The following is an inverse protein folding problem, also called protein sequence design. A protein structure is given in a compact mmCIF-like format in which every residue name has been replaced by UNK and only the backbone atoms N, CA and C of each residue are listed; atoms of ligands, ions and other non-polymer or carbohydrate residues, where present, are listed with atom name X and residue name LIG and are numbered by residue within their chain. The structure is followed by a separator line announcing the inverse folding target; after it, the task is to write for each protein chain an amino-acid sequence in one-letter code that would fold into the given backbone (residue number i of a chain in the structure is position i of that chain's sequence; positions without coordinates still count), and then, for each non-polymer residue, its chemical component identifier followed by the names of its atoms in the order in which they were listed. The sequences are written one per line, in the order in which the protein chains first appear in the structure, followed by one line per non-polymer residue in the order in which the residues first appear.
data_IF_784887296539
#
_entry.id   IF_784887296539
#
_cell.length_a   1.000
_cell.length_b   1.000
_cell.length_c   1.000
_cell.angle_alpha   90.00
_cell.angle_beta   90.00
_cell.angle_gamma   90.00
#
_symmetry.space_group_name_H-M   'P 1'
#
loop_
_entity.id
_entity.type
_entity.pdbx_description
1 polymer ?
#
# COMPACT_ATOMS: atom_id res chain seq x y z
N UNK A 1 41.92 -1.95 1.34
CA UNK A 1 41.15 -0.88 1.20
C UNK A 1 39.70 -1.82 0.43
N UNK A 2 38.89 -2.65 1.43
CA UNK A 2 37.39 -3.17 0.69
C UNK A 2 36.53 -2.14 0.18
N UNK A 3 36.51 -2.17 -0.75
CA UNK A 3 35.46 -1.44 -1.93
C UNK A 3 33.95 -2.06 -1.87
N UNK A 4 33.35 -1.63 -0.40
CA UNK A 4 32.15 -2.28 -0.14
C UNK A 4 31.24 -0.79 -1.70
N UNK A 5 30.76 -2.08 -2.35
CA UNK A 5 29.96 -1.33 -3.59
C UNK A 5 29.27 -1.14 -2.81
N UNK A 6 27.97 -0.12 -3.09
CA UNK A 6 26.42 0.18 -2.83
C UNK A 6 25.98 -1.51 -3.02
N UNK A 7 25.66 -2.06 -2.42
CA UNK A 7 24.84 -3.22 -2.40
C UNK A 7 23.19 -3.01 -2.84
N UNK A 8 23.19 -2.87 -3.69
CA UNK A 8 21.14 -2.74 -4.14
C UNK A 8 20.53 -3.58 -4.01
N UNK A 9 20.05 -3.97 -2.12
CA UNK A 9 19.06 -4.97 -1.98
C UNK A 9 17.97 -5.01 -2.44
N UNK A 10 17.86 -6.57 -2.84
CA UNK A 10 16.81 -6.74 -4.05
C UNK A 10 15.66 -6.92 -2.13
N UNK A 11 14.77 -6.31 -2.53
CA UNK A 11 13.57 -6.88 -1.64
C UNK A 11 13.04 -7.96 -1.89
N UNK A 12 13.17 -8.57 -1.00
CA UNK A 12 12.35 -10.24 -0.77
C UNK A 12 10.90 -10.59 -1.03
N UNK A 13 10.10 -11.14 -2.30
CA UNK A 13 8.76 -11.26 -2.05
C UNK A 13 7.56 -10.66 -0.66
N UNK A 14 8.34 -11.27 0.47
CA UNK A 14 7.46 -11.43 1.29
C UNK A 14 7.78 -9.75 2.39
N UNK A 15 9.33 -9.69 2.30
CA UNK A 15 9.32 -8.14 2.49
C UNK A 15 9.19 -7.09 1.89
N UNK A 16 8.00 -7.18 0.69
CA UNK A 16 7.31 -6.57 0.11
C UNK A 16 6.04 -6.71 0.31
N UNK A 17 5.50 -7.80 0.09
CA UNK A 17 4.55 -8.13 0.97
C UNK A 17 4.15 -7.35 2.19
N UNK A 18 4.30 -7.56 3.20
CA UNK A 18 4.67 -6.91 4.71
C UNK A 18 4.44 -5.54 4.38
N UNK A 19 5.67 -4.82 3.67
CA UNK A 19 5.42 -3.62 3.25
C UNK A 19 4.28 -3.06 2.53
N UNK A 20 3.99 -3.77 2.14
CA UNK A 20 2.54 -3.68 1.33
C UNK A 20 1.27 -3.59 1.60
N UNK A 21 1.32 -4.73 2.90
CA UNK A 21 0.46 -4.47 3.87
C UNK A 21 0.45 -3.30 4.87
N UNK A 22 1.29 -3.08 5.08
CA UNK A 22 1.52 -1.28 6.24
C UNK A 22 1.16 -0.82 5.45
N UNK A 23 1.57 -0.08 4.80
CA UNK A 23 1.40 0.92 3.59
C UNK A 23 -0.35 1.03 3.09
N UNK A 24 -0.57 -0.23 2.59
CA UNK A 24 -2.30 -0.20 2.93
C UNK A 24 -3.08 0.11 4.31
N UNK A 25 -2.68 -0.70 5.28
CA UNK A 25 -3.30 -0.16 6.78
C UNK A 25 -3.14 1.14 7.08
N UNK A 26 -2.16 2.08 6.30
CA UNK A 26 -1.79 3.27 6.76
C UNK A 26 -2.86 3.93 5.73
N UNK A 27 -2.96 3.98 4.44
CA UNK A 27 -3.84 4.08 3.47
C UNK A 27 -5.04 4.15 4.06
N UNK A 28 -5.34 3.30 4.29
CA UNK A 28 -6.87 2.44 5.11
C UNK A 28 -7.47 3.30 5.72
N UNK A 29 -6.31 3.70 6.77
CA UNK A 29 -6.75 4.79 7.96
C UNK A 29 -6.71 6.36 7.76
N UNK A 30 -5.92 6.53 6.87
CA UNK A 30 -5.94 7.90 6.76
C UNK A 30 -7.36 8.22 5.49
N UNK A 31 -7.62 7.09 4.60
CA UNK A 31 -8.67 7.49 3.73
C UNK A 31 -9.91 6.89 4.21
N UNK A 32 -10.25 6.92 5.43
CA UNK A 32 -11.28 5.79 6.37
C UNK A 32 -12.50 6.58 5.82
N UNK A 33 -12.98 8.13 5.86
CA UNK A 33 -13.66 8.74 6.06
C UNK A 33 -14.28 8.85 4.56
N UNK A 34 -13.76 8.87 3.19
CA UNK A 34 -13.82 8.54 2.23
C UNK A 34 -14.27 7.52 1.56
N UNK A 35 -13.66 6.21 2.28
CA UNK A 35 -14.29 4.83 2.39
C UNK A 35 -15.37 4.51 2.85
N UNK A 36 -15.75 5.12 3.96
CA UNK A 36 -17.66 5.15 4.73
C UNK A 36 -17.89 5.62 4.06
N UNK A 37 -18.24 7.33 3.31
CA UNK A 37 -18.53 7.72 2.09
C UNK A 37 -19.39 6.55 1.12
N UNK A 38 -18.42 6.58 0.44
CA UNK A 38 -18.12 5.55 -0.72
C UNK A 38 -19.22 4.30 0.06
N UNK A 39 -18.81 3.53 0.43
CA UNK A 39 -19.65 2.36 1.65
C UNK A 39 -21.10 2.48 1.43
N UNK A 40 -21.45 4.12 2.08
CA UNK A 40 -22.51 4.00 2.94
C UNK A 40 -23.62 4.56 1.63
N UNK A 41 -23.05 5.36 0.15
CA UNK A 41 -23.43 5.49 -1.52
C UNK A 41 -23.90 4.07 -1.55
N UNK A 42 -23.04 2.91 -1.48
CA UNK A 42 -23.05 1.49 -2.43
C UNK A 42 -24.06 0.65 -1.70
N UNK A 43 -24.50 1.10 -0.52
CA UNK A 43 -25.62 0.07 0.66
C UNK A 43 -26.66 0.17 0.10
N UNK A 44 -26.43 1.75 -0.20
CA UNK A 44 -28.55 2.44 -0.84
C UNK A 44 -28.83 2.16 -2.55
N UNK A 45 -27.70 2.18 -3.16
CA UNK A 45 -27.91 1.87 -4.54
C UNK A 45 -27.17 1.13 -4.81
N UNK A 46 -27.79 -0.26 -4.87
CA UNK A 46 -26.90 -1.65 -5.86
C UNK A 46 -27.06 -1.72 -7.37
N UNK A 47 -28.21 -0.88 -8.01
CA UNK A 47 -28.67 -0.76 -9.48
C UNK A 47 -27.59 0.40 -10.09
N UNK A 48 -27.64 1.46 -9.03
CA UNK A 48 -27.39 2.82 -9.99
C UNK A 48 -25.96 3.41 -9.30
N UNK A 49 -24.97 2.40 -8.93
CA UNK A 49 -24.07 2.69 -7.84
C UNK A 49 -22.80 3.44 -8.59
N UNK A 50 -22.67 2.90 -9.73
CA UNK A 50 -21.59 3.27 -11.39
C UNK A 50 -21.75 4.56 -11.53
N UNK A 51 -22.89 5.22 -11.64
CA UNK A 51 -22.86 6.54 -11.75
C UNK A 51 -23.45 7.05 -10.72
N UNK A 52 -24.13 7.19 -9.30
CA UNK A 52 -24.75 7.40 -8.14
C UNK A 52 -23.77 7.94 -7.09
N UNK A 53 -22.20 7.29 -7.29
CA UNK A 53 -21.24 7.10 -6.35
C UNK A 53 -19.87 7.28 -7.10
N UNK A 54 -20.48 8.24 -8.24
CA UNK A 54 -19.04 8.55 -8.68
C UNK A 54 -18.10 9.33 -8.35
N UNK A 55 -18.70 10.07 -7.41
CA UNK A 55 -18.02 11.44 -6.74
C UNK A 55 -17.27 10.88 -5.69
N UNK A 56 -17.87 9.99 -4.75
CA UNK A 56 -17.36 9.26 -3.74
C UNK A 56 -16.02 8.17 -3.75
N UNK A 57 -16.55 7.73 -4.81
CA UNK A 57 -15.83 6.94 -6.11
C UNK A 57 -14.28 7.59 -6.38
N UNK A 58 -14.51 8.99 -6.58
CA UNK A 58 -13.47 9.61 -7.10
C UNK A 58 -12.49 10.27 -6.50
N UNK A 59 -12.81 10.34 -5.03
CA UNK A 59 -12.51 10.95 -3.82
C UNK A 59 -11.60 9.83 -2.77
N UNK A 60 -12.17 8.82 -2.75
CA UNK A 60 -11.47 7.64 -2.50
C UNK A 60 -9.86 7.90 -3.37
N UNK A 61 -10.71 6.83 -4.31
CA UNK A 61 -9.41 6.92 -5.49
C UNK A 61 -8.41 8.00 -5.28
N UNK A 62 -8.54 8.91 -5.20
CA UNK A 62 -7.80 10.31 -4.79
C UNK A 62 -6.98 10.40 -3.83
N UNK A 63 -7.54 9.76 -3.03
CA UNK A 63 -6.70 9.77 -1.19
C UNK A 63 -5.83 8.43 -1.43
N UNK A 64 -6.42 7.46 -2.15
CA UNK A 64 -5.58 6.39 -2.15
C UNK A 64 -4.53 6.66 -3.34
N UNK A 65 -4.89 7.49 -4.07
CA UNK A 65 -3.34 7.53 -4.95
C UNK A 65 -2.22 8.32 -4.76
N UNK A 66 -2.57 8.89 -3.50
CA UNK A 66 -1.52 9.72 -2.88
C UNK A 66 -0.54 8.26 -2.54
N UNK A 67 -1.18 7.27 -1.77
CA UNK A 67 -0.18 6.22 -1.06
C UNK A 67 -0.15 4.96 -2.13
N UNK A 68 -1.00 5.31 -2.98
CA UNK A 68 -0.22 4.38 -4.46
C UNK A 68 0.24 4.46 -5.46
N UNK A 69 0.67 6.09 -4.92
CA UNK A 69 1.75 6.21 -6.35
C UNK A 69 2.97 5.94 -6.57
N UNK A 70 3.66 5.34 -7.92
CA UNK A 70 4.56 5.24 -8.05
C UNK A 70 5.68 5.64 -6.97
N UNK A 71 5.48 7.05 -6.80
CA UNK A 71 6.73 7.72 -5.25
C UNK A 71 6.67 7.44 -4.19
N UNK A 72 4.94 7.33 -3.38
CA UNK A 72 4.99 6.97 -2.62
C UNK A 72 5.49 5.14 -1.85
N UNK A 73 5.36 4.72 -3.00
CA UNK A 73 5.85 2.86 -3.07
C UNK A 73 7.11 3.27 -3.21
N UNK A 74 7.60 3.83 -3.73
CA UNK A 74 9.18 4.13 -4.13
C UNK A 74 10.12 4.79 -2.53
N UNK A 75 9.31 5.62 -2.11
CA UNK A 75 9.48 6.49 -0.75
C UNK A 75 9.82 5.60 0.27
N UNK A 76 8.70 4.31 0.67
CA UNK A 76 8.31 3.81 1.25
C UNK A 76 9.30 2.20 1.24
N UNK A 77 9.69 1.91 -0.36
CA UNK A 77 10.54 1.12 -0.62
C UNK A 77 12.19 1.34 -0.01
N UNK A 78 12.57 2.59 0.04
CA UNK A 78 13.58 3.31 -0.03
C UNK A 78 13.77 3.29 2.06
N UNK A 79 13.08 3.69 2.50
CA UNK A 79 12.49 3.77 3.75
C UNK A 79 13.16 2.38 4.23
N UNK A 80 12.35 1.58 4.12
CA UNK A 80 12.26 -0.55 4.11
C UNK A 80 14.02 -0.83 3.84
N UNK A 81 14.39 -0.20 2.66
CA UNK A 81 15.87 -0.40 2.68
C UNK A 81 16.50 0.04 3.37
N UNK A 82 16.67 1.35 4.06
CA UNK A 82 17.40 1.68 4.78
C UNK A 82 17.33 1.32 6.56
N UNK A 83 15.95 0.47 6.78
CA UNK A 83 15.58 -0.33 8.05
C UNK A 83 16.51 -1.72 8.04
N UNK A 84 16.99 -1.77 9.22
CA UNK A 84 17.66 -3.10 9.93
C UNK A 84 16.87 -3.75 9.89
N UNK A 85 17.23 -5.27 9.37
CA UNK A 85 16.41 -6.44 9.54
C UNK A 85 15.30 -7.08 11.12
N UNK A 86 13.96 -6.48 10.86
CA UNK A 86 13.73 -7.04 12.19
C UNK A 86 13.27 -8.94 11.90
N UNK A 87 14.31 -9.57 12.43
CA UNK A 87 14.37 -11.18 12.16
C UNK A 87 13.67 -11.90 11.09
N UNK A 88 14.66 -12.14 10.71
CA UNK A 88 14.12 -14.01 10.01
C UNK A 88 13.54 -14.70 10.33
N UNK A 89 12.37 -14.64 9.76
CA UNK A 89 10.88 -15.77 10.09
C UNK A 89 10.01 -15.89 9.34
N UNK A 90 10.03 -16.40 8.17
CA UNK A 90 8.85 -17.03 7.79
C UNK A 90 9.41 -17.57 5.83
N UNK A 91 9.54 -18.93 5.87
CA UNK A 91 8.54 -19.61 4.47
C UNK A 91 9.59 -20.03 3.44
N UNK A 92 10.99 -20.14 3.94
CA UNK A 92 11.68 -21.23 2.95
C UNK A 92 10.71 -22.20 3.42
N UNK A 93 9.89 -22.95 2.27
CA UNK A 93 9.46 -23.74 1.94
C UNK A 93 9.04 -24.00 0.32
N UNK A 94 10.09 -24.53 -0.42
CA UNK A 94 10.15 -25.38 -1.53
C UNK A 94 9.14 -26.79 -1.38
N UNK A 95 7.92 -26.64 -2.35
CA UNK A 95 7.28 -28.11 -2.78
C UNK A 95 7.63 -28.16 -4.09
#
# INVERSE_FOLDING_TARGET
MSTTAPQQRILSNREADTLMKQQKAKALKECKAQMEAFVECSKTRTISMLWGCSGEKKALSECLRVYTSEEAIEREKQAFLAQPRPGDGSGSKAV
#
